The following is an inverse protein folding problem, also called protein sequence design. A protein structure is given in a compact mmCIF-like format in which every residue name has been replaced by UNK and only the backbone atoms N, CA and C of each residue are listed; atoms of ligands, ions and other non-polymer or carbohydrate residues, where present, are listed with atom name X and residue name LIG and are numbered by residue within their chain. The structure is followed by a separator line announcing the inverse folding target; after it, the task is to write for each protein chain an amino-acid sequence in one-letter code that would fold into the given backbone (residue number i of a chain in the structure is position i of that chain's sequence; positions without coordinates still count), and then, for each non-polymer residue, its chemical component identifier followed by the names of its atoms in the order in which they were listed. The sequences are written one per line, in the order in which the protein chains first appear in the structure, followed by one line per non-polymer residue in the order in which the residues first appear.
data_IF_653501727314
#
_entry.id   IF_653501727314
#
_cell.length_a   1.000
_cell.length_b   1.000
_cell.length_c   1.000
_cell.angle_alpha   90.00
_cell.angle_beta   90.00
_cell.angle_gamma   90.00
#
_symmetry.space_group_name_H-M   'P 1'
#
loop_
_entity.id
_entity.type
_entity.pdbx_description
1 polymer ?
#
# COMPACT_ATOMS: atom_id res chain seq x y z
N UNK A 1 -3.73 -8.88 27.30
CA UNK A 1 -5.13 -8.75 26.51
C UNK A 1 -4.52 -8.95 24.93
N UNK A 2 -5.60 -9.55 24.07
CA UNK A 2 -4.95 -9.94 22.26
C UNK A 2 -5.59 -8.72 21.71
N UNK A 3 -4.89 -8.14 20.68
CA UNK A 3 -5.19 -6.90 20.03
C UNK A 3 -6.63 -7.34 19.26
N UNK A 4 -7.06 -6.21 19.05
CA UNK A 4 -8.14 -6.12 18.46
C UNK A 4 -7.93 -6.61 16.71
N UNK A 5 -8.78 -6.78 15.44
CA UNK A 5 -7.96 -6.90 14.21
C UNK A 5 -7.89 -5.26 14.06
N UNK A 6 -8.48 -4.28 14.51
CA UNK A 6 -8.71 -2.82 13.89
C UNK A 6 -7.33 -2.59 14.66
N UNK A 7 -6.43 -3.19 15.93
CA UNK A 7 -4.95 -3.14 16.50
C UNK A 7 -4.07 -3.59 15.59
N UNK A 8 -4.39 -4.43 14.90
CA UNK A 8 -3.51 -5.59 14.17
C UNK A 8 -3.48 -4.66 13.23
N UNK A 9 -4.02 -3.78 12.55
CA UNK A 9 -4.56 -3.15 10.78
C UNK A 9 -3.73 -2.11 11.25
N UNK A 10 -3.46 -1.46 12.67
CA UNK A 10 -3.08 0.31 12.63
C UNK A 10 -1.67 -0.59 12.74
N UNK A 11 -1.04 -1.62 13.40
CA UNK A 11 0.38 -2.11 13.72
C UNK A 11 0.78 -2.21 12.20
N UNK A 12 -0.16 -2.90 11.41
CA UNK A 12 0.47 -2.72 9.99
C UNK A 12 0.91 -1.53 9.14
N UNK A 13 0.12 -0.66 9.60
CA UNK A 13 0.37 0.94 9.39
C UNK A 13 1.54 1.01 9.61
N UNK A 14 1.82 1.78 10.95
CA UNK A 14 3.31 1.69 11.38
C UNK A 14 4.77 0.90 10.63
N UNK A 15 4.35 -0.13 10.06
CA UNK A 15 5.14 -1.17 9.64
C UNK A 15 5.27 -0.35 8.25
N UNK A 16 4.47 -0.28 7.27
CA UNK A 16 4.45 0.32 5.69
C UNK A 16 4.81 1.92 5.76
N UNK A 17 4.81 3.03 7.37
CA UNK A 17 5.11 3.81 7.22
C UNK A 17 6.44 4.39 7.69
N UNK A 18 6.81 3.27 8.40
CA UNK A 18 8.83 3.11 8.91
C UNK A 18 9.30 2.23 7.59
N UNK A 19 8.91 1.00 7.39
CA UNK A 19 10.06 0.11 6.45
C UNK A 19 10.52 -1.19 7.49
N UNK A 20 10.27 -0.34 8.91
CA UNK A 20 10.67 -1.80 9.92
C UNK A 20 10.52 -2.84 9.61
N UNK A 21 11.49 -3.86 9.20
CA UNK A 21 11.62 -5.35 9.17
C UNK A 21 11.25 -5.91 10.30
N UNK A 22 11.34 -5.45 11.46
CA UNK A 22 10.74 -6.47 12.80
C UNK A 22 9.57 -5.49 12.99
N UNK A 23 8.87 -5.06 12.78
CA UNK A 23 7.65 -4.94 12.90
C UNK A 23 6.84 -5.50 11.25
N UNK A 24 7.67 -5.23 10.29
CA UNK A 24 7.10 -6.36 9.35
C UNK A 24 7.13 -7.81 9.51
N UNK A 25 7.82 -8.37 10.26
CA UNK A 25 8.01 -9.88 10.60
C UNK A 25 6.97 -9.96 11.87
N UNK A 26 6.28 -9.48 12.32
CA UNK A 26 5.42 -8.82 13.63
C UNK A 26 3.88 -9.50 12.87
N UNK A 27 3.67 -8.47 11.35
CA UNK A 27 2.52 -8.70 11.45
C UNK A 27 2.01 -9.32 9.99
N UNK A 28 3.04 -9.48 9.34
CA UNK A 28 2.64 -10.64 7.96
C UNK A 28 3.19 -12.20 8.01
N UNK A 29 2.85 -13.04 7.98
CA UNK A 29 3.00 -14.22 7.37
C UNK A 29 3.89 -14.65 6.31
N UNK A 30 5.23 -15.05 6.98
CA UNK A 30 6.27 -16.03 5.63
C UNK A 30 5.36 -16.27 4.76
N UNK A 31 4.35 -16.88 4.73
CA UNK A 31 3.32 -17.27 3.79
C UNK A 31 2.28 -16.27 2.88
N UNK A 32 2.36 -15.38 3.14
CA UNK A 32 1.59 -13.85 2.88
C UNK A 32 1.65 -13.83 1.32
N UNK A 33 0.20 -13.55 0.78
CA UNK A 33 0.30 -13.43 -0.74
C UNK A 33 -0.45 -12.10 -1.14
N UNK A 34 0.47 -11.56 -1.97
CA UNK A 34 -0.53 -9.67 -2.09
C UNK A 34 -0.58 -9.60 -3.45
N UNK A 35 -2.24 -9.59 -3.68
CA UNK A 35 -2.46 -9.34 -5.21
C UNK A 35 -1.74 -8.17 -5.48
N UNK A 36 -1.08 -7.27 -6.62
CA UNK A 36 -0.91 -5.99 -6.88
C UNK A 36 -1.38 -5.98 -8.50
N UNK A 37 -1.61 -4.42 -8.77
CA UNK A 37 -2.49 -4.23 -10.16
C UNK A 37 -1.52 -4.42 -11.30
N UNK A 38 -0.34 -4.51 -10.87
CA UNK A 38 0.76 -4.21 -12.02
C UNK A 38 1.12 -5.30 -12.13
N UNK A 39 0.90 -7.13 -11.46
CA UNK A 39 1.82 -8.02 -11.59
C UNK A 39 0.44 -9.27 -11.77
N UNK A 40 0.80 -9.93 -12.91
CA UNK A 40 -0.11 -11.28 -12.65
C UNK A 40 0.20 -11.85 -11.58
N UNK A 41 1.43 -12.27 -11.43
CA UNK A 41 1.60 -13.10 -10.51
C UNK A 41 1.81 -12.33 -9.34
N UNK A 42 1.37 -13.22 -7.44
CA UNK A 42 1.25 -12.25 -6.86
C UNK A 42 2.62 -12.59 -5.85
N UNK A 43 2.60 -11.23 -4.94
CA UNK A 43 4.23 -11.28 -4.30
C UNK A 43 4.26 -11.97 -2.98
N UNK A 44 4.85 -12.80 -2.33
CA UNK A 44 4.94 -13.57 -1.40
C UNK A 44 5.82 -13.36 -0.03
N UNK A 45 4.92 -12.98 0.67
CA UNK A 45 5.73 -12.98 2.03
C UNK A 45 6.52 -11.95 2.48
N UNK A 46 7.06 -11.33 3.72
CA UNK A 46 7.86 -10.24 3.69
C UNK A 46 8.63 -9.67 2.73
N UNK A 47 9.55 -10.49 2.36
CA UNK A 47 10.00 -10.27 0.70
C UNK A 47 9.05 -9.42 0.07
N UNK A 48 8.38 -10.20 -0.58
CA UNK A 48 7.34 -9.63 -1.18
C UNK A 48 6.74 -8.37 -1.37
N UNK A 49 6.66 -7.94 0.45
CA UNK A 49 6.20 -7.39 0.54
C UNK A 49 7.07 -5.57 1.06
N UNK A 50 8.49 -6.22 1.00
CA UNK A 50 9.69 -5.10 1.19
C UNK A 50 9.83 -4.66 -0.40
N UNK A 51 9.80 -5.27 -1.55
CA UNK A 51 9.61 -4.89 -3.29
C UNK A 51 8.46 -4.03 -3.49
N UNK A 52 7.62 -4.05 -3.06
CA UNK A 52 6.19 -3.00 -2.84
C UNK A 52 6.50 -1.95 -2.42
N UNK A 53 7.09 -1.65 -0.92
CA UNK A 53 7.59 -0.99 -0.42
C UNK A 53 8.75 0.09 -1.12
N UNK A 54 9.17 -0.79 -1.38
CA UNK A 54 10.73 -0.05 -1.67
C UNK A 54 10.14 0.73 -3.25
N UNK A 55 9.46 0.30 -4.18
CA UNK A 55 9.21 0.55 -5.59
C UNK A 55 8.48 2.15 -4.96
N UNK A 56 7.81 2.15 -4.22
CA UNK A 56 7.24 3.38 -3.44
C UNK A 56 7.81 4.22 -3.14
N UNK A 57 8.69 3.75 -2.07
CA UNK A 57 9.79 5.31 -1.73
C UNK A 57 10.49 5.21 -2.32
N UNK A 58 10.95 4.68 -3.88
CA UNK A 58 11.82 4.58 -4.60
C UNK A 58 11.45 6.34 -5.41
N UNK A 59 10.01 6.36 -6.00
CA UNK A 59 9.47 7.12 -6.68
C UNK A 59 8.99 8.20 -5.25
N UNK A 60 8.47 7.72 -4.63
CA UNK A 60 8.11 8.48 -3.44
C UNK A 60 9.04 8.49 -1.73
N UNK A 61 10.37 9.04 -2.20
CA UNK A 61 10.75 8.67 -0.74
C UNK A 61 10.08 9.43 1.11
N UNK A 62 9.51 10.33 0.54
CA UNK A 62 8.59 10.68 1.68
C UNK A 62 7.53 9.90 1.93
N UNK A 63 6.69 9.10 1.06
CA UNK A 63 5.67 8.42 0.74
C UNK A 63 4.67 8.16 2.23
N UNK A 64 3.64 8.57 3.06
CA UNK A 64 2.96 7.99 4.13
C UNK A 64 1.54 7.49 3.41
N UNK A 65 1.01 6.82 4.62
CA UNK A 65 -0.26 6.05 4.22
C UNK A 65 -0.88 6.86 5.63
N UNK A 66 -2.40 6.93 5.66
CA UNK A 66 -3.13 7.34 6.36
C UNK A 66 -4.15 6.79 5.93
N UNK A 67 -4.36 5.71 7.40
CA UNK A 67 -5.59 4.71 7.36
C UNK A 67 -6.78 5.24 7.83
N UNK A 68 -7.88 5.90 6.87
CA UNK A 68 -9.17 6.58 6.65
C UNK A 68 -10.25 6.19 7.54
N UNK A 69 -10.53 4.96 6.71
CA UNK A 69 -11.71 4.08 7.22
C UNK A 69 -11.20 2.57 7.23
N UNK A 70 -12.20 1.52 7.88
CA UNK A 70 -12.13 0.44 7.92
C UNK A 70 -13.44 -0.31 8.16
N UNK A 71 -13.55 -1.54 7.26
CA UNK A 71 -14.69 -2.26 7.25
C UNK A 71 -14.30 -3.55 7.65
N UNK A 72 -14.68 -4.21 9.55
CA UNK A 72 -14.40 -4.90 9.38
C UNK A 72 -15.43 -6.50 9.62
N UNK A 73 -15.23 -7.14 8.73
CA UNK A 73 -15.72 -8.59 9.01
C UNK A 73 -15.24 -9.78 8.94
N UNK A 74 -15.42 -10.33 10.23
CA UNK A 74 -14.72 -11.97 10.64
C UNK A 74 -13.45 -11.74 10.66
N UNK A 75 -12.17 -12.29 9.99
CA UNK A 75 -10.95 -12.08 9.85
C UNK A 75 -10.32 -11.10 8.86
N UNK A 76 -11.41 -10.34 7.96
CA UNK A 76 -11.10 -9.80 7.01
C UNK A 76 -11.37 -8.39 7.41
N UNK A 77 -10.50 -7.69 6.69
CA UNK A 77 -10.49 -6.03 7.07
C UNK A 77 -10.50 -5.29 5.57
N UNK A 78 -11.48 -4.74 5.42
CA UNK A 78 -11.19 -3.44 3.89
C UNK A 78 -11.06 -2.07 4.79
N UNK A 79 -9.43 -1.77 4.18
CA UNK A 79 -9.32 -0.29 4.57
C UNK A 79 -9.01 0.64 3.54
N UNK A 80 -9.56 1.69 3.98
CA UNK A 80 -9.42 2.85 2.69
C UNK A 80 -8.10 3.04 2.96
N UNK A 81 -7.13 4.03 2.39
CA UNK A 81 -6.51 4.88 2.78
C UNK A 81 -5.89 6.12 2.13
N UNK A 82 -5.22 7.09 2.16
CA UNK A 82 -4.92 8.20 1.48
C UNK A 82 -3.32 7.93 1.63
N UNK A 83 -2.72 8.19 0.48
CA UNK A 83 -1.40 8.10 0.17
C UNK A 83 -0.96 9.34 -0.37
N UNK A 84 0.14 10.08 0.35
CA UNK A 84 0.50 11.45 -0.08
C UNK A 84 2.24 11.44 0.09
N UNK A 85 2.94 11.95 -1.05
CA UNK A 85 4.09 12.03 -1.08
C UNK A 85 4.37 13.02 -2.30
N UNK A 86 5.89 13.00 -2.58
CA UNK A 86 6.29 14.05 -3.19
C UNK A 86 7.17 12.83 -4.48
N UNK A 87 7.00 13.52 -5.88
CA UNK A 87 7.61 12.35 -6.73
C UNK A 87 8.84 12.39 -7.29
N UNK A 88 9.94 11.92 -6.33
CA UNK A 88 11.45 12.48 -6.95
C UNK A 88 12.21 10.98 -7.36
N UNK A 89 11.19 9.96 -7.79
CA UNK A 89 12.42 8.88 -8.63
C UNK A 89 11.09 8.65 -9.55
N UNK A 90 11.37 7.54 -10.54
CA UNK A 90 10.95 6.88 -11.57
C UNK A 90 9.66 6.28 -11.12
N UNK A 91 8.76 6.26 -11.28
CA UNK A 91 7.21 5.54 -11.01
C UNK A 91 6.84 4.77 -12.70
N UNK A 92 7.20 3.91 -12.80
CA UNK A 92 6.37 2.91 -13.91
C UNK A 92 6.80 3.67 -15.64
N UNK A 93 7.69 3.87 -15.43
CA UNK A 93 8.62 4.90 -16.52
C UNK A 93 8.63 6.51 -16.68
N UNK A 94 7.42 7.04 -15.82
CA UNK A 94 7.17 8.18 -15.47
C UNK A 94 8.79 9.05 -14.85
N UNK A 95 9.23 9.90 -15.61
CA UNK A 95 10.49 10.03 -14.88
C UNK A 95 9.95 11.34 -13.57
N UNK A 96 11.35 11.69 -12.81
CA UNK A 96 10.90 12.59 -11.46
C UNK A 96 10.57 13.67 -11.67
N UNK A 97 9.01 13.80 -11.40
CA UNK A 97 8.56 15.54 -11.73
C UNK A 97 8.31 16.37 -10.82
N UNK A 98 8.70 16.10 -9.52
CA UNK A 98 8.78 16.75 -7.73
C UNK A 98 7.63 17.40 -7.61
N UNK A 99 6.50 16.77 -8.29
CA UNK A 99 5.22 16.74 -7.84
C UNK A 99 4.52 16.47 -6.75
N UNK A 100 3.97 16.97 -6.27
CA UNK A 100 2.93 16.07 -4.95
C UNK A 100 2.41 15.15 -5.47
N UNK A 101 1.87 14.17 -4.82
CA UNK A 101 1.03 13.45 -5.16
C UNK A 101 -0.18 13.35 -3.72
N UNK A 102 -1.63 12.77 -3.76
CA UNK A 102 -2.29 12.27 -2.87
C UNK A 102 -3.38 11.48 -3.43
N UNK A 103 -3.41 10.43 -2.95
CA UNK A 103 -3.87 9.61 -3.85
C UNK A 103 -4.62 8.09 -2.54
N UNK A 104 -5.92 7.75 -3.03
CA UNK A 104 -6.39 7.13 -2.40
C UNK A 104 -6.41 5.46 -2.86
N UNK A 105 -5.89 4.74 -1.84
CA UNK A 105 -6.29 2.81 -2.19
C UNK A 105 -7.69 2.12 -1.02
N UNK A 106 -8.00 1.26 -2.02
CA UNK A 106 -9.07 0.58 -1.12
C UNK A 106 -8.52 -0.65 -1.35
N UNK A 107 -8.16 -1.61 0.11
CA UNK A 107 -7.47 -3.03 0.03
C UNK A 107 -7.70 -3.71 0.97
N UNK A 108 -7.83 -4.68 0.74
CA UNK A 108 -8.82 -6.26 1.34
C UNK A 108 -7.38 -7.04 2.33
N UNK A 109 -7.66 -7.03 3.03
CA UNK A 109 -6.57 -8.02 4.40
C UNK A 109 -7.25 -8.99 4.66
N UNK A 110 -6.81 -10.08 4.54
CA UNK A 110 -7.57 -11.57 5.69
C UNK A 110 -6.12 -12.05 6.73
N UNK A 111 -6.83 -11.72 7.65
CA UNK A 111 -6.28 -12.04 8.62
C UNK A 111 -5.83 -13.84 9.34
N UNK A 112 -5.10 -14.30 9.82
CA UNK A 112 -5.17 -15.63 10.77
C UNK A 112 -4.08 -15.50 11.85
N UNK A 113 -4.66 -15.42 12.97
CA UNK A 113 -3.95 -15.69 14.40
C UNK A 113 -3.59 -14.13 14.44
N UNK A 114 -4.34 -13.14 13.56
CA UNK A 114 -3.44 -11.66 14.11
C UNK A 114 -2.77 -11.66 12.89
N UNK A 115 -2.20 -12.17 12.26
CA UNK A 115 -1.38 -11.91 11.05
C UNK A 115 -1.50 -11.88 9.83
N UNK A 116 -1.36 -11.05 9.05
CA UNK A 116 -2.00 -10.64 7.48
C UNK A 116 -1.32 -11.65 6.82
N UNK A 117 -2.65 -12.93 5.74
CA UNK A 117 -1.99 -13.73 5.21
C UNK A 117 -2.34 -13.73 3.82
N UNK A 118 -3.24 -12.26 3.11
CA UNK A 118 -3.57 -12.10 1.97
C UNK A 118 -3.92 -10.93 2.20
N UNK A 119 -3.61 -9.80 1.20
CA UNK A 119 -4.19 -8.63 0.68
C UNK A 119 -4.56 -8.39 -0.87
N UNK A 120 -5.38 -7.87 -1.52
CA UNK A 120 -5.60 -7.47 -2.71
C UNK A 120 -5.51 -6.06 -2.67
N UNK A 121 -4.48 -5.50 -3.31
CA UNK A 121 -3.98 -3.59 -3.17
C UNK A 121 -4.95 -3.27 -4.24
N UNK A 122 -5.50 -1.98 -4.01
CA UNK A 122 -6.12 -1.43 -5.50
C UNK A 122 -6.11 0.04 -5.08
N UNK A 123 -4.51 0.71 -5.44
CA UNK A 123 -4.61 1.89 -4.90
C UNK A 123 -4.83 2.85 -6.65
N UNK A 124 -5.29 3.95 -6.33
CA UNK A 124 -5.62 4.86 -7.70
C UNK A 124 -4.64 4.87 -8.25
N UNK A 125 -3.85 3.98 -8.92
CA UNK A 125 -2.68 4.66 -10.54
C UNK A 125 -2.62 5.58 -11.18
N UNK A 126 -3.81 5.79 -11.74
CA UNK A 126 -4.29 6.20 -12.51
C UNK A 126 -4.42 7.48 -12.32
N UNK A 127 -5.08 8.12 -10.79
CA UNK A 127 -4.94 9.18 -10.37
C UNK A 127 -3.17 9.84 -9.68
N UNK A 128 -2.40 9.02 -9.67
CA UNK A 128 -1.39 9.14 -9.48
C UNK A 128 -0.40 9.34 -10.53
N UNK A 129 -1.23 8.86 -11.75
CA UNK A 129 -0.21 9.26 -13.21
C UNK A 129 -0.72 10.27 -13.68
N UNK A 130 -1.80 11.06 -13.04
CA UNK A 130 -2.69 12.07 -13.82
C UNK A 130 -1.76 13.50 -13.01
N UNK A 131 -1.88 13.24 -12.34
CA UNK A 131 -1.19 14.11 -10.96
C UNK A 131 0.68 14.48 -10.53
N UNK A 132 1.27 13.19 -11.59
CA UNK A 132 2.54 13.70 -11.67
C UNK A 132 2.73 13.65 -13.23
N UNK A 133 1.88 13.81 -14.05
CA UNK A 133 1.93 14.37 -15.12
C UNK A 133 2.31 13.12 -16.53
N UNK A 134 2.06 12.19 -16.34
CA UNK A 134 2.85 10.85 -16.90
C UNK A 134 1.74 10.72 -18.26
N UNK A 135 0.05 11.13 -17.58
CA UNK A 135 -0.73 10.87 -18.65
C UNK A 135 -1.92 11.86 -18.59
N UNK A 136 -2.37 12.64 -20.12
CA UNK A 136 -3.47 13.74 -19.48
C UNK A 136 -4.79 13.32 -19.11
N UNK A 137 -5.53 14.09 -18.74
CA UNK A 137 -6.75 14.19 -18.48
C UNK A 137 -7.35 14.11 -19.68
N UNK A 138 -8.69 13.07 -19.61
CA UNK A 138 -10.00 13.37 -20.45
C UNK A 138 -10.02 14.41 -20.77
N UNK A 139 -10.33 14.90 -22.65
CA UNK A 139 -10.60 16.48 -22.98
C UNK A 139 -12.15 16.44 -22.66
N UNK A 140 -12.69 17.52 -21.98
CA UNK A 140 -13.83 18.26 -21.81
C UNK A 140 -14.78 17.94 -23.47
N UNK A 141 -15.83 17.59 -23.70
CA UNK A 141 -16.31 18.02 -25.13
C UNK A 141 -17.51 19.37 -25.65
#
# INVERSE_FOLDING_TARGET
MARTLLQRMERFVEFINSGDETIGQEVVSESAVFHVPFSDTPLQGLPGYMQILGMMRSAFPDIQWTLDDTVIEDNRVVAQFTLRGTQEGEFFGAPASGKKIQARAMNIYRFTDGIIVEETGLPDLFGIMLQIGAVSPPVAH
#
